data_IF_983148644301
#
_entry.id   IF_983148644301
#
_cell.length_a   1.000
_cell.length_b   1.000
_cell.length_c   1.000
_cell.angle_alpha   90.00
_cell.angle_beta   90.00
_cell.angle_gamma   90.00
#
_symmetry.space_group_name_H-M   'P 1'
#
loop_
_entity.id
_entity.type
_entity.pdbx_description
1 polymer ?
#
# COMPACT_ATOMS: atom_id res chain seq x y z
N UNK A 1 -47.58 0.77 -21.27
CA UNK A 1 -48.91 0.58 -21.12
C UNK A 1 -48.53 0.20 -19.34
N UNK A 2 -49.56 1.04 -18.99
CA UNK A 2 -50.16 1.05 -17.36
C UNK A 2 -48.88 1.20 -16.48
N UNK A 3 -48.90 2.43 -15.98
CA UNK A 3 -49.22 3.20 -14.79
C UNK A 3 -49.79 2.06 -13.53
N UNK A 4 -49.32 2.02 -12.41
CA UNK A 4 -49.89 2.13 -11.04
C UNK A 4 -49.30 3.46 -10.54
N UNK A 5 -50.07 3.95 -9.89
CA UNK A 5 -49.88 5.31 -8.73
C UNK A 5 -50.73 4.97 -7.67
N UNK A 6 -50.12 5.13 -6.09
CA UNK A 6 -51.08 4.83 -5.29
C UNK A 6 -50.00 5.88 -4.03
N UNK A 7 -50.98 6.74 -4.18
CA UNK A 7 -51.15 7.79 -2.79
C UNK A 7 -52.01 7.42 -1.88
N UNK A 8 -51.67 7.53 -0.48
CA UNK A 8 -52.66 7.41 0.73
C UNK A 8 -51.67 8.03 1.79
N UNK A 9 -51.84 8.37 2.56
CA UNK A 9 -52.40 10.18 3.58
C UNK A 9 -52.02 9.64 5.01
N UNK A 10 -51.74 10.84 5.50
CA UNK A 10 -51.39 11.54 6.60
C UNK A 10 -52.38 10.80 8.05
N UNK A 11 -51.97 10.76 9.13
CA UNK A 11 -52.42 10.69 10.24
C UNK A 11 -51.93 11.39 11.39
N UNK A 12 -52.03 13.10 11.91
CA UNK A 12 -52.03 13.57 12.95
C UNK A 12 -52.62 13.09 14.38
N UNK A 13 -51.73 12.82 15.24
CA UNK A 13 -52.60 12.79 16.56
C UNK A 13 -51.47 13.88 17.69
N UNK A 14 -52.00 14.83 18.10
CA UNK A 14 -51.63 15.65 19.28
C UNK A 14 -52.57 15.21 19.91
N UNK A 15 -51.70 14.77 21.77
CA UNK A 15 -52.37 15.65 22.91
C UNK A 15 -51.37 15.44 23.85
N UNK A 16 -51.04 17.01 24.24
CA UNK A 16 -51.33 18.06 25.09
C UNK A 16 -50.87 17.29 26.93
N UNK A 17 -50.53 18.20 27.44
CA UNK A 17 -50.47 18.98 28.42
C UNK A 17 -50.72 17.97 29.85
N UNK A 18 -49.48 18.33 30.92
CA UNK A 18 -49.42 17.95 32.18
C UNK A 18 -48.77 18.65 33.06
N UNK A 19 -49.21 19.97 33.69
CA UNK A 19 -48.20 20.67 34.44
C UNK A 19 -48.32 20.57 36.10
N UNK A 20 -47.30 20.71 36.92
CA UNK A 20 -47.13 21.36 38.05
C UNK A 20 -45.81 21.05 38.77
N UNK A 21 -45.12 22.18 39.41
CA UNK A 21 -44.62 23.08 40.27
C UNK A 21 -44.14 22.17 41.51
N UNK A 22 -43.15 22.77 41.26
CA UNK A 22 -42.46 22.45 42.89
C UNK A 22 -40.56 22.60 43.11
N UNK A 23 -40.20 23.22 43.30
CA UNK A 23 -38.88 23.58 43.80
C UNK A 23 -38.75 23.78 45.48
N UNK A 24 -37.70 23.81 46.19
CA UNK A 24 -36.16 24.47 45.80
C UNK A 24 -35.18 23.78 46.14
N UNK A 25 -33.83 24.48 45.99
CA UNK A 25 -32.79 24.19 46.50
C UNK A 25 -31.79 23.14 46.98
N UNK A 26 -31.02 22.71 46.53
CA UNK A 26 -29.55 23.24 46.98
C UNK A 26 -28.32 22.88 46.83
N UNK A 27 -27.28 23.86 46.15
CA UNK A 27 -25.43 23.62 46.18
C UNK A 27 -24.93 22.00 46.24
N UNK A 28 -24.44 22.11 44.84
CA UNK A 28 -22.97 21.03 44.77
C UNK A 28 -22.45 21.36 43.63
N UNK A 29 -21.32 22.31 43.67
CA UNK A 29 -20.28 22.73 43.20
C UNK A 29 -19.38 21.49 42.91
N UNK A 30 -19.12 20.51 41.76
CA UNK A 30 -18.08 19.82 41.37
C UNK A 30 -17.78 19.97 40.01
N UNK A 31 -16.96 20.66 39.68
CA UNK A 31 -16.44 20.40 37.95
C UNK A 31 -16.12 19.17 38.09
N UNK A 32 -17.17 18.44 36.89
CA UNK A 32 -15.81 17.15 36.20
C UNK A 32 -15.21 18.02 34.59
N UNK A 33 -14.02 17.93 35.14
CA UNK A 33 -13.25 18.45 34.19
C UNK A 33 -13.12 16.93 33.22
N UNK A 34 -13.81 17.44 31.90
CA UNK A 34 -13.75 16.78 30.75
C UNK A 34 -12.38 16.71 30.35
N UNK A 35 -11.75 15.30 30.76
CA UNK A 35 -10.75 14.56 29.97
C UNK A 35 -10.82 14.39 28.60
N UNK A 36 -10.48 15.26 28.00
CA UNK A 36 -10.49 15.36 26.33
C UNK A 36 -9.43 14.33 25.95
N UNK A 37 -9.84 13.17 25.81
CA UNK A 37 -8.86 11.92 24.98
C UNK A 37 -9.05 12.28 23.85
N UNK A 38 -7.57 13.03 23.85
CA UNK A 38 -6.30 13.16 22.42
C UNK A 38 -6.79 11.05 22.11
N UNK A 39 -7.43 11.24 21.22
CA UNK A 39 -7.39 10.11 20.09
C UNK A 39 -6.66 9.92 19.31
N UNK A 40 -5.38 10.18 19.78
CA UNK A 40 -4.12 9.38 18.85
C UNK A 40 -4.26 8.30 18.07
N UNK A 41 -5.18 9.00 17.15
CA UNK A 41 -4.99 7.71 15.68
C UNK A 41 -3.73 7.42 15.26
N UNK A 42 -3.48 6.20 16.11
CA UNK A 42 -2.19 5.39 16.34
C UNK A 42 -2.56 4.65 14.62
N UNK A 43 -2.02 5.56 13.60
CA UNK A 43 -1.92 4.87 12.15
C UNK A 43 -0.93 3.19 12.38
N UNK A 44 -1.64 2.22 12.37
CA UNK A 44 -0.62 1.15 12.74
C UNK A 44 -0.05 1.06 11.33
N UNK A 45 0.69 1.61 11.52
CA UNK A 45 2.32 1.19 10.66
C UNK A 45 2.23 -0.27 10.33
N UNK A 46 1.94 -0.69 9.13
CA UNK A 46 1.68 -2.14 8.55
C UNK A 46 3.18 -2.66 8.39
N UNK A 47 3.76 -3.55 8.79
CA UNK A 47 5.61 -4.44 8.65
C UNK A 47 5.25 -5.03 7.73
N UNK A 48 6.02 -5.03 6.54
CA UNK A 48 5.86 -6.39 5.57
C UNK A 48 6.97 -7.72 5.96
N UNK A 49 6.96 -8.14 6.99
CA UNK A 49 7.88 -8.84 7.71
C UNK A 49 7.18 -9.83 8.49
N UNK A 50 7.50 -11.25 8.32
CA UNK A 50 8.46 -11.87 7.61
C UNK A 50 8.40 -12.47 6.28
N UNK A 51 9.01 -12.84 5.65
CA UNK A 51 9.33 -13.07 4.38
C UNK A 51 10.25 -13.43 3.49
N UNK A 52 10.84 -14.65 2.69
CA UNK A 52 11.63 -15.63 2.13
C UNK A 52 10.94 -15.74 1.27
N UNK A 53 12.11 -14.96 -0.50
CA UNK A 53 11.65 -15.36 -1.47
C UNK A 53 12.70 -15.52 -2.18
N UNK A 54 12.88 -15.80 -3.59
CA UNK A 54 13.75 -16.09 -4.77
C UNK A 54 13.43 -15.08 -5.49
N UNK A 55 14.67 -14.73 -6.00
CA UNK A 55 15.06 -13.57 -7.33
C UNK A 55 14.98 -14.67 -8.10
N UNK A 56 14.86 -14.00 -9.75
CA UNK A 56 14.67 -14.06 -10.74
C UNK A 56 16.17 -15.23 -11.11
N UNK A 57 16.91 -14.71 -10.27
CA UNK A 57 18.53 -15.15 -10.32
C UNK A 57 19.11 -16.59 -9.83
N UNK A 58 17.66 -16.70 -8.38
CA UNK A 58 17.63 -18.03 -7.93
C UNK A 58 18.47 -17.53 -6.64
N UNK A 59 18.55 -16.49 -5.81
CA UNK A 59 19.24 -15.40 -4.92
C UNK A 59 17.73 -15.80 -3.75
N UNK A 60 18.32 -15.91 -2.43
CA UNK A 60 17.30 -15.60 -1.64
C UNK A 60 17.32 -14.48 -0.82
N UNK A 61 16.13 -13.79 -0.94
CA UNK A 61 15.96 -12.64 -0.55
C UNK A 61 15.05 -12.11 0.91
N UNK A 62 15.10 -12.16 2.06
CA UNK A 62 14.08 -12.03 2.84
C UNK A 62 13.96 -10.30 3.74
N UNK A 63 13.19 -9.89 4.42
CA UNK A 63 13.09 -8.73 4.88
C UNK A 63 14.52 -7.98 5.36
N UNK A 64 15.43 -8.56 5.70
CA UNK A 64 16.49 -7.93 5.92
C UNK A 64 17.41 -7.51 5.19
N UNK A 65 16.48 -7.37 3.84
CA UNK A 65 17.16 -6.84 2.99
C UNK A 65 16.65 -4.77 2.74
N UNK A 66 15.89 -4.60 3.54
CA UNK A 66 15.19 -3.22 4.08
C UNK A 66 16.21 -2.65 4.70
N UNK A 67 17.02 -3.18 5.46
CA UNK A 67 18.22 -2.43 6.24
C UNK A 67 19.24 -2.14 5.65
N UNK A 68 19.35 -2.34 4.31
CA UNK A 68 20.40 -1.85 3.18
C UNK A 68 20.12 -0.28 2.73
N UNK A 69 19.00 0.21 2.71
CA UNK A 69 18.53 1.41 2.34
C UNK A 69 17.83 2.25 3.27
N UNK A 70 17.68 3.85 3.44
CA UNK A 70 16.56 4.41 4.09
C UNK A 70 15.06 3.85 3.78
N UNK A 71 14.65 4.09 2.28
CA UNK A 71 13.91 3.75 1.45
C UNK A 71 13.81 2.55 0.59
N UNK A 72 13.23 1.23 0.60
CA UNK A 72 12.41 0.67 -0.46
C UNK A 72 11.33 0.74 -1.36
N UNK A 73 11.57 1.05 -2.44
CA UNK A 73 11.10 1.47 -3.40
C UNK A 73 10.42 -0.41 -3.93
N UNK A 74 9.11 -0.74 -3.39
CA UNK A 74 9.04 -2.27 -4.40
C UNK A 74 7.90 -1.87 -5.29
N UNK A 75 8.28 -2.29 -6.43
CA UNK A 75 7.47 -2.24 -7.63
C UNK A 75 6.88 -3.57 -8.18
N UNK A 76 5.75 -3.78 -8.11
CA UNK A 76 5.35 -4.79 -8.68
C UNK A 76 4.83 -4.85 -9.91
N UNK A 77 4.90 -5.42 -10.98
CA UNK A 77 5.00 -6.21 -12.17
C UNK A 77 4.38 -7.31 -13.14
N UNK A 78 4.65 -7.37 -13.90
CA UNK A 78 4.34 -8.14 -14.53
C UNK A 78 4.83 -8.32 -16.17
N UNK A 79 5.25 -9.53 -17.11
CA UNK A 79 5.99 -9.53 -18.08
C UNK A 79 4.89 -9.10 -19.36
N UNK A 80 3.60 -9.09 -19.36
CA UNK A 80 2.94 -8.29 -19.94
C UNK A 80 2.28 -7.11 -19.63
N UNK A 81 3.12 -6.55 -18.95
CA UNK A 81 2.56 -4.96 -18.80
C UNK A 81 3.17 -3.91 -19.40
N UNK A 82 2.52 -2.89 -19.91
CA UNK A 82 3.30 -2.74 -21.15
C UNK A 82 3.82 -1.47 -19.94
N UNK A 83 3.01 -0.61 -19.31
CA UNK A 83 3.43 0.72 -18.86
C UNK A 83 4.83 0.46 -17.65
N UNK A 84 4.29 -1.07 -17.25
CA UNK A 84 5.94 -1.38 -16.40
C UNK A 84 7.19 -0.98 -17.03
N UNK A 85 7.02 -1.62 -18.97
CA UNK A 85 8.63 -1.56 -19.26
C UNK A 85 9.05 0.27 -19.17
N UNK A 86 7.93 0.57 -19.20
CA UNK A 86 7.99 2.22 -19.64
C UNK A 86 8.85 2.80 -18.44
N UNK A 87 8.36 2.42 -17.01
CA UNK A 87 9.03 2.83 -15.82
C UNK A 87 10.24 1.93 -15.66
N UNK A 88 10.35 1.03 -16.20
CA UNK A 88 11.38 0.22 -15.76
C UNK A 88 13.05 1.20 -15.76
N UNK A 89 13.41 1.33 -17.16
CA UNK A 89 14.67 2.19 -17.49
C UNK A 89 14.68 3.26 -16.37
N UNK A 90 13.53 4.25 -15.69
CA UNK A 90 13.37 5.12 -14.68
C UNK A 90 13.94 5.05 -13.21
N UNK A 91 13.17 3.88 -12.60
CA UNK A 91 13.65 2.55 -11.91
C UNK A 91 15.05 2.43 -11.70
N UNK A 92 15.71 1.66 -12.59
CA UNK A 92 16.88 1.58 -12.85
C UNK A 92 17.78 2.53 -12.54
N UNK A 93 18.01 3.48 -13.23
CA UNK A 93 18.32 4.90 -13.23
C UNK A 93 18.54 5.30 -11.75
N UNK A 94 17.39 5.51 -11.12
CA UNK A 94 16.93 5.83 -10.10
C UNK A 94 17.76 5.06 -8.72
N UNK A 95 17.82 3.64 -8.84
CA UNK A 95 18.37 2.52 -7.95
C UNK A 95 19.98 2.80 -7.94
N UNK A 96 20.51 2.93 -8.84
CA UNK A 96 21.90 3.62 -9.37
C UNK A 96 22.48 4.32 -8.59
N UNK A 97 21.30 5.72 -8.70
CA UNK A 97 21.77 7.45 -8.80
C UNK A 97 21.50 7.24 -6.93
N UNK A 98 20.76 6.75 -6.24
CA UNK A 98 20.29 7.63 -5.05
C UNK A 98 20.59 6.45 -3.93
N UNK A 99 21.83 6.78 -3.45
CA UNK A 99 22.26 5.81 -2.27
C UNK A 99 21.58 5.79 -1.08
N UNK A 100 20.65 5.94 -0.70
CA UNK A 100 20.20 5.92 0.51
C UNK A 100 18.45 5.18 -0.29
N UNK A 101 18.50 4.79 -1.36
CA UNK A 101 17.38 4.34 -1.87
C UNK A 101 17.57 3.29 -2.51
N UNK A 102 16.86 2.27 -2.60
CA UNK A 102 16.87 0.75 -3.22
C UNK A 102 15.51 0.64 -3.88
N UNK A 103 15.50 -0.10 -5.14
CA UNK A 103 14.30 -0.32 -5.46
C UNK A 103 14.48 -1.97 -5.40
N UNK A 104 13.43 -2.85 -5.45
CA UNK A 104 12.42 -3.87 -5.27
C UNK A 104 11.61 -4.63 -5.85
N UNK A 105 11.76 -5.04 -7.05
CA UNK A 105 11.35 -5.78 -7.93
C UNK A 105 10.45 -6.88 -7.57
N UNK A 106 8.93 -7.04 -7.76
CA UNK A 106 8.16 -8.47 -7.63
C UNK A 106 7.35 -8.68 -9.05
N UNK A 107 7.92 -9.95 -9.32
CA UNK A 107 7.50 -10.39 -10.94
C UNK A 107 5.92 -11.31 -10.22
N UNK A 108 5.15 -11.31 -10.87
CA UNK A 108 3.60 -11.67 -10.42
C UNK A 108 3.20 -12.76 -11.36
N UNK A 109 3.69 -12.71 -12.59
CA UNK A 109 3.17 -13.92 -13.74
C UNK A 109 4.47 -14.40 -14.40
N UNK A 110 5.86 -14.92 -13.24
CA UNK A 110 6.78 -16.10 -13.57
C UNK A 110 6.04 -17.52 -12.82
N UNK A 111 5.15 -17.42 -12.33
CA UNK A 111 4.62 -18.80 -11.68
C UNK A 111 4.12 -19.60 -12.41
N UNK A 112 3.88 -21.15 -12.60
CA UNK A 112 3.01 -21.95 -13.11
C UNK A 112 1.43 -21.92 -12.08
N UNK A 113 0.35 -22.80 -12.12
CA UNK A 113 -0.27 -23.25 -11.38
C UNK A 113 -0.28 -23.98 -10.32
N UNK A 114 0.99 -24.69 -10.30
CA UNK A 114 1.76 -25.31 -8.91
C UNK A 114 2.42 -23.98 -7.72
N UNK A 115 2.14 -23.24 -8.53
CA UNK A 115 3.05 -21.77 -7.71
C UNK A 115 4.96 -22.19 -7.88
N UNK A 116 5.42 -22.89 -8.90
CA UNK A 116 6.64 -23.12 -9.08
C UNK A 116 6.62 -21.96 -10.30
N UNK A 117 7.87 -21.62 -10.26
CA UNK A 117 8.75 -20.92 -11.30
C UNK A 117 8.71 -21.43 -12.58
N UNK A 118 7.81 -20.76 -13.67
CA UNK A 118 7.84 -21.01 -15.05
C UNK A 118 9.12 -21.02 -15.93
N UNK A 119 10.12 -21.73 -16.37
CA UNK A 119 11.37 -21.46 -16.68
C UNK A 119 11.26 -20.29 -18.09
N UNK A 120 10.25 -20.53 -18.69
CA UNK A 120 10.25 -19.47 -19.78
C UNK A 120 9.84 -18.13 -19.45
N UNK A 121 8.62 -17.91 -18.70
CA UNK A 121 8.30 -16.75 -17.93
C UNK A 121 9.34 -15.78 -17.17
N UNK A 122 10.37 -16.71 -16.45
CA UNK A 122 11.38 -16.54 -15.71
C UNK A 122 12.29 -15.91 -16.54
N UNK A 123 12.43 -16.85 -17.71
CA UNK A 123 13.52 -16.12 -19.46
C UNK A 123 13.28 -14.95 -19.03
N UNK A 124 11.54 -14.76 -19.83
CA UNK A 124 11.63 -13.52 -20.75
C UNK A 124 11.65 -12.08 -19.25
N UNK A 125 11.19 -12.59 -18.51
CA UNK A 125 11.58 -11.71 -17.12
C UNK A 125 12.48 -11.11 -17.47
N UNK A 126 13.67 -11.93 -17.21
CA UNK A 126 15.19 -11.20 -17.24
C UNK A 126 15.56 -11.16 -18.25
N UNK A 127 15.24 -11.08 -19.80
CA UNK A 127 15.17 -10.73 -21.00
C UNK A 127 14.91 -9.26 -20.96
N UNK A 128 13.20 -8.59 -20.48
CA UNK A 128 12.89 -7.48 -20.45
C UNK A 128 13.95 -6.37 -18.87
N UNK A 129 13.96 -7.06 -18.12
CA UNK A 129 15.21 -6.49 -17.21
C UNK A 129 16.22 -6.19 -17.59
N UNK A 130 17.12 -7.38 -18.49
CA UNK A 130 18.02 -6.75 -19.27
C UNK A 130 18.05 -5.44 -19.92
N UNK A 131 16.78 -5.82 -21.41
CA UNK A 131 16.67 -4.48 -22.10
C UNK A 131 16.47 -3.15 -21.51
N UNK A 132 15.91 -3.09 -20.17
CA UNK A 132 15.65 -1.97 -19.57
C UNK A 132 16.58 -1.61 -18.53
N UNK A 133 17.88 -2.29 -18.62
CA UNK A 133 19.11 -1.95 -18.01
C UNK A 133 18.96 -2.01 -16.26
N UNK A 134 17.73 -2.71 -15.97
CA UNK A 134 17.40 -2.79 -14.74
C UNK A 134 18.09 -3.86 -13.49
N UNK A 135 18.93 -3.50 -12.45
CA UNK A 135 19.67 -4.47 -12.16
C UNK A 135 19.24 -4.64 -10.87
N UNK A 136 18.48 -3.88 -10.13
CA UNK A 136 18.05 -4.30 -8.97
C UNK A 136 17.01 -5.92 -8.74
N UNK A 137 17.05 -6.32 -7.67
CA UNK A 137 16.61 -7.52 -7.37
C UNK A 137 15.31 -7.60 -8.11
N UNK A 138 15.04 -8.73 -8.34
CA UNK A 138 13.43 -8.89 -8.76
C UNK A 138 13.13 -10.44 -8.13
N UNK A 139 12.20 -10.29 -7.22
CA UNK A 139 11.81 -11.29 -6.53
C UNK A 139 10.12 -11.83 -7.39
N UNK A 140 9.89 -13.24 -7.16
CA UNK A 140 9.07 -13.96 -8.18
C UNK A 140 8.21 -14.22 -6.56
N UNK A 141 6.67 -13.67 -7.33
CA UNK A 141 6.17 -13.53 -6.25
C UNK A 141 5.14 -14.95 -5.96
N UNK A 142 5.54 -15.70 -4.46
CA UNK A 142 5.63 -16.55 -3.45
C UNK A 142 4.67 -16.59 -2.25
N UNK A 143 4.00 -17.86 -1.79
CA UNK A 143 3.43 -17.72 -1.24
C UNK A 143 3.19 -16.66 0.44
N UNK A 144 4.95 -16.79 0.27
CA UNK A 144 5.38 -15.97 1.92
C UNK A 144 4.63 -14.14 1.30
N UNK A 145 5.16 -13.52 0.61
CA UNK A 145 4.49 -12.65 -0.87
C UNK A 145 3.28 -12.24 -0.67
N UNK A 146 2.47 -13.65 -1.36
CA UNK A 146 1.30 -13.31 -0.99
C UNK A 146 0.13 -13.11 -0.08
N UNK A 147 0.91 -13.62 0.99
CA UNK A 147 0.30 -13.20 2.62
C UNK A 147 0.74 -11.94 2.72
N UNK A 148 1.84 -11.52 2.50
CA UNK A 148 1.51 -9.76 2.73
C UNK A 148 0.52 -9.03 2.10
N UNK A 149 0.01 -9.58 1.27
CA UNK A 149 -1.06 -8.88 0.30
C UNK A 149 -0.90 -8.94 -0.68
N UNK A 150 0.40 -9.16 -1.91
CA UNK A 150 1.01 -8.89 -2.84
C UNK A 150 0.56 -9.62 -4.20
N UNK A 151 -0.31 -10.68 -3.73
CA UNK A 151 -1.37 -11.20 -5.06
C UNK A 151 -2.68 -11.14 -5.15
N UNK A 152 -2.89 -9.53 -4.03
CA UNK A 152 -4.58 -9.34 -3.92
C UNK A 152 -4.74 -7.52 -4.69
N UNK A 153 -2.94 -7.12 -5.17
CA UNK A 153 -2.99 -6.19 -5.85
C UNK A 153 -3.85 -6.30 -7.35
N UNK A 154 -4.67 -4.88 -7.42
CA UNK A 154 -5.83 -5.46 -8.22
C UNK A 154 -5.51 -4.92 -9.51
N UNK A 155 -4.42 -4.39 -10.09
CA UNK A 155 -3.57 -3.76 -11.29
C UNK A 155 -1.97 -3.71 -11.39
N UNK A 156 -1.63 -3.65 -11.95
CA UNK A 156 0.21 -3.46 -12.13
C UNK A 156 0.17 -2.33 -13.11
N UNK A 157 1.19 -1.81 -13.07
CA UNK A 157 2.41 -1.55 -11.98
C UNK A 157 1.66 -0.88 -10.68
N UNK A 158 2.38 -1.45 -9.65
CA UNK A 158 1.74 -1.19 -8.54
C UNK A 158 2.91 -1.03 -7.33
N UNK A 159 3.36 0.23 -6.63
CA UNK A 159 4.30 0.68 -6.17
C UNK A 159 3.76 0.73 -4.20
N UNK A 160 4.77 0.20 -3.39
CA UNK A 160 4.60 0.35 -2.43
C UNK A 160 6.22 1.09 -1.89
N UNK A 161 5.90 1.59 -0.74
CA UNK A 161 7.42 2.44 -0.16
C UNK A 161 7.45 1.59 1.43
N UNK A 162 8.84 1.23 1.70
CA UNK A 162 9.30 0.68 3.27
C UNK A 162 10.39 1.26 3.44
N UNK A 163 10.54 1.29 4.79
CA UNK A 163 11.63 2.25 5.35
C UNK A 163 12.81 1.05 5.88
N UNK A 164 13.25 1.38 6.27
CA UNK A 164 14.93 0.41 7.14
C UNK A 164 14.37 -0.85 7.85
N UNK A 165 13.43 -0.33 8.58
CA UNK A 165 12.83 -1.33 9.27
C UNK A 165 11.52 -2.38 8.96
N UNK A 166 11.23 -2.01 7.47
CA UNK A 166 10.50 -2.87 6.70
C UNK A 166 8.99 -2.19 7.41
N UNK A 167 8.43 -0.93 7.86
CA UNK A 167 7.47 -0.45 7.63
C UNK A 167 7.19 0.19 6.44
N UNK A 168 5.78 0.45 6.45
CA UNK A 168 5.04 0.94 5.10
C UNK A 168 5.01 2.31 5.53
N UNK A 169 6.22 3.21 4.30
CA UNK A 169 5.91 4.64 4.47
C UNK A 169 5.05 5.13 3.12
N UNK A 170 3.82 5.86 4.22
CA UNK A 170 3.25 6.80 3.19
C UNK A 170 2.19 5.95 2.44
N UNK A 171 1.04 6.13 1.39
CA UNK A 171 0.37 5.63 0.45
C UNK A 171 1.06 5.14 -0.69
N UNK A 172 0.86 3.52 -1.08
CA UNK A 172 0.96 3.20 -2.36
C UNK A 172 0.01 3.44 -3.26
N UNK A 173 0.53 3.31 -4.72
CA UNK A 173 -0.08 3.66 -5.44
C UNK A 173 -0.40 2.48 -7.04
N UNK A 174 -1.57 2.96 -7.91
CA UNK A 174 -0.82 2.14 -8.94
C UNK A 174 -0.93 2.72 -10.04
N UNK A 175 -0.23 2.55 -11.01
CA UNK A 175 0.16 3.17 -12.69
C UNK A 175 1.07 3.58 -12.49
N UNK A 176 2.17 3.84 -13.96
CA UNK A 176 3.70 3.58 -13.87
C UNK A 176 3.68 6.05 -13.81
N UNK A 177 4.84 6.26 -13.76
CA UNK A 177 5.33 7.66 -13.30
C UNK A 177 6.41 7.68 -14.42
N UNK A 178 6.68 9.18 -14.58
CA UNK A 178 7.55 9.26 -15.25
C UNK A 178 8.89 10.14 -14.40
N UNK A 179 9.74 9.82 -14.90
CA UNK A 179 11.08 10.53 -14.20
C UNK A 179 11.03 11.45 -12.81
N UNK A 180 10.05 12.73 -13.36
CA UNK A 180 10.29 13.97 -12.52
C UNK A 180 9.04 13.51 -11.37
N UNK A 181 8.11 12.43 -11.43
CA UNK A 181 7.37 12.19 -10.70
C UNK A 181 7.59 11.29 -9.58
N UNK A 182 8.19 10.51 -10.27
CA UNK A 182 9.06 9.37 -9.23
C UNK A 182 10.23 10.25 -8.48
N UNK A 183 10.92 10.90 -9.02
CA UNK A 183 11.92 11.87 -8.20
C UNK A 183 11.47 12.86 -6.71
N UNK A 184 9.94 13.07 -7.56
CA UNK A 184 9.23 13.36 -6.43
C UNK A 184 8.72 13.25 -5.28
N UNK A 185 7.99 12.03 -5.47
CA UNK A 185 7.52 10.89 -4.67
C UNK A 185 8.36 9.97 -3.99
N UNK A 186 9.81 10.21 -4.30
CA UNK A 186 10.82 9.28 -3.66
C UNK A 186 11.17 10.41 -2.58
N UNK A 187 11.60 11.70 -3.12
CA UNK A 187 11.98 12.60 -1.81
C UNK A 187 10.90 13.08 -0.51
N UNK A 188 9.58 12.72 -1.08
CA UNK A 188 8.31 13.02 -0.20
C UNK A 188 8.48 11.69 0.56
N UNK A 189 8.58 10.88 0.05
CA UNK A 189 8.64 9.25 1.04
C UNK A 189 9.89 9.45 1.90
N UNK A 190 10.90 9.86 1.73
CA UNK A 190 12.45 9.80 2.28
C UNK A 190 12.41 11.07 3.53
N UNK A 191 11.43 11.99 3.25
CA UNK A 191 10.84 12.86 4.40
C UNK A 191 10.08 12.37 5.98
N UNK A 192 8.91 11.25 5.06
CA UNK A 192 8.81 10.47 5.88
C UNK A 192 9.33 9.26 6.83
N UNK A 193 9.80 8.93 6.41
CA UNK A 193 11.36 8.28 7.01
C UNK A 193 12.23 8.52 8.41
N UNK A 194 12.53 10.35 7.98
CA UNK A 194 12.93 10.81 8.84
C UNK A 194 12.37 11.14 10.23
N UNK A 195 13.67 9.95 11.69
CA UNK A 195 13.20 10.28 13.12
C UNK A 195 12.80 11.35 13.55
#
# INVERSE_FOLDING_TARGET
MKRFLILILALLMLTACGQEAGGPEQTGTEAAASEETDAQTEEETMALAPFSAQTLTGETVTEACFADAELTVINVWATYCGPCKQEMPILGQLDRELDNVQVLGIVTDVVDQNAEPDAAQVELAQELLAAAECEYPNLILNQSLAILGFASLSAVPATLFVDSEGYLVGQGFYGALDEESWRSVIAERLELTAP
#
